data_IF_135531895019
#
_entry.id   IF_135531895019
#
_cell.length_a   1.000
_cell.length_b   1.000
_cell.length_c   1.000
_cell.angle_alpha   90.00
_cell.angle_beta   90.00
_cell.angle_gamma   90.00
#
_symmetry.space_group_name_H-M   'P 1'
#
loop_
_entity.id
_entity.type
_entity.pdbx_description
1 polymer ?
#
# COMPACT_ATOMS: atom_id res chain seq x y z
N UNK A 1 19.42 15.86 3.82
CA UNK A 1 17.98 15.14 3.51
C UNK A 1 17.19 15.84 2.57
N UNK A 2 16.64 15.84 1.24
CA UNK A 2 15.90 16.45 0.45
C UNK A 2 14.69 16.98 0.96
N UNK A 3 14.43 18.20 1.23
CA UNK A 3 12.83 18.57 1.83
C UNK A 3 12.08 18.14 0.18
N UNK A 4 11.14 17.05 0.96
CA UNK A 4 10.56 16.66 -0.09
C UNK A 4 9.15 17.98 0.00
N UNK A 5 9.37 18.38 -1.24
CA UNK A 5 8.01 19.30 -1.59
C UNK A 5 6.77 18.61 -2.05
N UNK A 6 6.08 18.89 -0.78
CA UNK A 6 4.66 19.03 -0.83
C UNK A 6 3.59 19.50 -2.30
N UNK A 7 3.15 18.94 -3.01
CA UNK A 7 2.66 19.17 -4.07
C UNK A 7 1.16 20.01 -4.23
N UNK A 8 1.36 21.33 -4.98
CA UNK A 8 0.44 22.32 -5.20
C UNK A 8 -0.50 21.07 -6.57
N UNK A 9 -1.33 20.17 -6.26
CA UNK A 9 -2.45 19.24 -6.62
C UNK A 9 -3.20 20.75 -7.54
N UNK A 10 -3.01 21.70 -7.81
CA UNK A 10 -4.11 22.79 -7.75
C UNK A 10 -5.19 22.14 -9.10
N UNK A 11 -4.91 21.11 -10.10
CA UNK A 11 -5.77 20.51 -11.02
C UNK A 11 -6.70 19.63 -10.67
N UNK A 12 -6.25 19.12 -8.69
CA UNK A 12 -7.27 18.58 -8.52
C UNK A 12 -8.11 18.40 -7.29
N UNK A 13 -9.37 17.68 -6.95
CA UNK A 13 -10.12 18.89 -6.25
C UNK A 13 -9.85 17.57 -4.47
N UNK A 14 -8.58 18.09 -4.29
CA UNK A 14 -7.87 16.72 -3.03
C UNK A 14 -7.36 18.40 -2.29
N UNK A 15 -7.47 18.03 -1.22
CA UNK A 15 -6.70 18.74 -0.08
C UNK A 15 -5.32 18.32 0.18
N UNK A 16 -4.06 19.05 0.31
CA UNK A 16 -2.91 19.08 0.93
C UNK A 16 -2.85 17.53 1.54
N UNK A 17 -3.86 18.06 2.70
CA UNK A 17 -3.78 16.65 4.01
C UNK A 17 -4.47 15.21 3.56
N UNK A 18 -5.62 15.16 2.58
CA UNK A 18 -5.99 13.95 1.82
C UNK A 18 -4.78 13.26 1.11
N UNK A 19 -3.81 14.23 0.08
CA UNK A 19 -2.87 13.81 -0.81
C UNK A 19 -1.83 13.21 0.27
N UNK A 20 -0.95 13.81 1.47
CA UNK A 20 -0.37 13.50 2.14
C UNK A 20 -0.76 11.99 2.88
N UNK A 21 -1.99 11.71 3.14
CA UNK A 21 -2.82 10.68 3.68
C UNK A 21 -2.95 9.57 2.59
N UNK A 22 -3.04 9.45 1.41
CA UNK A 22 -2.63 8.44 0.43
C UNK A 22 -1.47 8.19 0.18
N UNK A 23 -0.15 9.41 0.17
CA UNK A 23 0.99 8.84 0.17
C UNK A 23 1.22 7.94 0.90
N UNK A 24 1.26 8.55 2.68
CA UNK A 24 1.21 7.58 3.62
C UNK A 24 0.89 6.22 3.70
N UNK A 25 -0.48 6.10 3.24
CA UNK A 25 -1.19 4.90 3.24
C UNK A 25 -0.76 3.72 1.92
N UNK A 26 -0.31 4.43 1.23
CA UNK A 26 0.86 3.57 0.13
C UNK A 26 1.90 3.19 0.58
N UNK A 27 2.97 3.81 1.47
CA UNK A 27 4.40 3.49 2.15
C UNK A 27 4.12 2.76 3.21
N UNK A 28 2.59 2.76 3.75
CA UNK A 28 2.74 1.33 4.83
C UNK A 28 2.56 -0.02 4.16
N UNK A 29 2.16 -0.34 2.81
CA UNK A 29 2.30 -1.44 2.12
C UNK A 29 3.12 -2.74 3.13
N UNK A 30 4.60 -2.36 2.90
CA UNK A 30 5.26 -3.16 3.74
C UNK A 30 5.23 -3.73 4.90
N UNK A 31 4.40 -2.90 5.55
CA UNK A 31 4.27 -2.91 6.67
C UNK A 31 2.53 -4.18 7.01
N UNK A 32 1.45 -3.47 6.15
CA UNK A 32 0.04 -4.34 5.91
C UNK A 32 0.84 -6.02 5.67
N UNK A 33 1.80 -5.74 4.93
CA UNK A 33 2.10 -7.14 4.00
C UNK A 33 2.98 -8.01 5.71
N UNK A 34 3.65 -7.23 6.06
CA UNK A 34 4.47 -8.01 7.19
C UNK A 34 3.22 -7.92 8.39
N UNK A 35 2.15 -7.79 8.91
CA UNK A 35 0.77 -7.66 9.65
C UNK A 35 -0.03 -8.65 8.79
N UNK A 36 0.43 -8.85 7.87
CA UNK A 36 -0.94 -9.84 7.36
C UNK A 36 0.33 -11.23 7.18
N UNK A 37 1.11 -11.29 7.30
CA UNK A 37 1.95 -12.34 7.66
C UNK A 37 1.83 -13.30 8.45
N UNK A 38 1.78 -12.04 9.51
CA UNK A 38 2.37 -12.55 11.27
C UNK A 38 0.75 -13.41 11.49
N UNK A 39 -0.20 -12.79 11.02
CA UNK A 39 -1.68 -13.56 11.33
C UNK A 39 -1.58 -14.27 10.53
N UNK A 40 -1.15 -14.68 9.81
CA UNK A 40 -1.70 -16.10 8.85
C UNK A 40 -0.42 -16.83 9.20
N UNK A 41 0.62 -16.77 9.94
CA UNK A 41 1.60 -17.53 10.68
C UNK A 41 0.62 -17.87 11.90
N UNK A 42 0.30 -17.04 12.93
CA UNK A 42 -0.58 -17.14 13.80
C UNK A 42 -2.13 -18.05 14.09
N UNK A 43 -2.25 -18.10 12.74
CA UNK A 43 -3.37 -18.92 12.59
C UNK A 43 -3.12 -20.84 12.28
N UNK A 44 -2.10 -20.80 12.35
CA UNK A 44 -1.65 -22.65 12.27
C UNK A 44 -1.90 -23.04 13.31
N UNK A 45 -3.02 -24.23 13.47
CA UNK A 45 -3.43 -24.62 14.66
C UNK A 45 -2.62 -25.39 15.47
N UNK A 46 -2.25 -24.67 16.28
CA UNK A 46 -1.80 -25.12 17.57
C UNK A 46 -2.69 -25.90 18.23
N UNK A 47 -2.62 -27.29 18.22
CA UNK A 47 -3.35 -28.40 18.45
C UNK A 47 -3.01 -28.34 19.83
N UNK A 48 -4.29 -27.90 20.90
CA UNK A 48 -4.12 -27.60 22.56
C UNK A 48 -5.84 -27.47 22.75
N UNK A 49 -6.24 -28.47 22.96
CA UNK A 49 -7.82 -28.64 23.79
C UNK A 49 -7.90 -27.21 24.89
N UNK A 50 -8.86 -26.47 24.41
CA UNK A 50 -9.33 -24.91 25.48
C UNK A 50 -10.64 -25.23 25.64
N UNK A 51 -11.81 -24.88 26.15
CA UNK A 51 -13.04 -24.62 26.12
C UNK A 51 -13.46 -23.52 26.09
N UNK A 52 -14.59 -22.89 25.26
CA UNK A 52 -15.74 -22.42 26.02
C UNK A 52 -16.15 -20.76 25.07
N UNK A 53 -16.74 -20.52 24.24
CA UNK A 53 -17.74 -19.10 24.51
C UNK A 53 -16.72 -17.63 24.08
N UNK A 54 -15.15 -17.42 24.26
CA UNK A 54 -14.33 -16.32 24.05
C UNK A 54 -14.00 -16.23 22.93
N UNK A 55 -13.59 -17.21 22.38
CA UNK A 55 -12.55 -17.56 20.90
C UNK A 55 -13.20 -16.80 19.92
N UNK A 56 -14.26 -17.08 19.54
CA UNK A 56 -15.02 -16.85 18.45
C UNK A 56 -15.23 -15.38 17.96
N UNK A 57 -15.44 -14.43 18.62
CA UNK A 57 -15.23 -12.71 18.26
C UNK A 57 -13.65 -12.32 18.21
N UNK A 58 -12.64 -13.34 18.86
CA UNK A 58 -11.23 -13.09 18.42
C UNK A 58 -11.03 -13.63 16.79
N UNK A 59 -11.49 -15.02 16.44
CA UNK A 59 -10.75 -15.17 15.50
C UNK A 59 -12.07 -14.21 14.31
N UNK A 60 -13.20 -13.90 14.38
CA UNK A 60 -14.10 -12.92 13.51
C UNK A 60 -13.58 -11.72 13.49
N UNK A 61 -12.87 -10.67 14.62
CA UNK A 61 -12.08 -9.79 14.53
C UNK A 61 -10.79 -10.20 13.62
N UNK A 62 -9.67 -11.42 14.13
CA UNK A 62 -8.74 -11.42 12.83
C UNK A 62 -9.59 -11.84 11.71
N UNK A 63 -10.60 -12.28 11.34
CA UNK A 63 -10.47 -12.73 9.69
C UNK A 63 -10.96 -11.27 9.13
N UNK A 64 -11.73 -10.24 9.59
CA UNK A 64 -11.75 -8.96 9.61
C UNK A 64 -10.51 -8.58 9.49
N UNK A 65 -9.37 -8.31 9.89
CA UNK A 65 -8.10 -7.32 9.94
C UNK A 65 -7.38 -7.51 8.42
N UNK A 66 -7.68 -9.11 8.48
CA UNK A 66 -7.15 -10.12 7.65
C UNK A 66 -7.74 -9.50 5.95
N UNK A 67 -8.89 -9.14 6.26
CA UNK A 67 -9.54 -9.18 4.75
C UNK A 67 -8.86 -7.37 4.85
N UNK A 68 -9.28 -6.61 5.72
CA UNK A 68 -8.95 -5.12 5.52
C UNK A 68 -7.51 -4.90 4.99
N UNK A 69 -6.50 -5.50 5.40
CA UNK A 69 -5.06 -5.65 5.02
C UNK A 69 -5.14 -6.14 3.52
N UNK A 70 -5.55 -6.87 3.37
CA UNK A 70 -5.31 -7.33 2.01
C UNK A 70 -5.97 -6.70 0.72
N UNK A 71 -7.26 -6.17 1.07
CA UNK A 71 -8.08 -5.49 0.47
C UNK A 71 -7.41 -3.84 0.32
N UNK A 72 -6.51 -2.97 1.67
CA UNK A 72 -5.74 -2.20 1.12
C UNK A 72 -4.57 -2.03 0.63
N UNK A 73 -4.15 -3.57 0.22
CA UNK A 73 -2.73 -4.07 -0.55
C UNK A 73 -3.49 -4.02 -1.98
N UNK A 74 -4.50 -4.67 -2.01
CA UNK A 74 -5.07 -4.87 -3.46
C UNK A 74 -5.66 -3.41 -3.69
N UNK A 75 -6.06 -2.20 -3.44
CA UNK A 75 -6.60 -1.27 -3.99
C UNK A 75 -4.63 -0.30 -4.49
N UNK A 76 -4.07 -0.81 -3.67
CA UNK A 76 -2.71 0.02 -3.96
C UNK A 76 -2.12 -0.65 -5.03
N UNK A 77 -1.63 -2.11 -5.44
CA UNK A 77 -1.69 -2.71 -6.71
C UNK A 77 -2.54 -1.99 -8.14
N UNK A 78 -3.73 -2.19 -7.72
CA UNK A 78 -4.98 -2.23 -8.93
C UNK A 78 -4.88 -0.65 -9.24
N UNK A 79 -4.57 0.50 -8.52
CA UNK A 79 -4.20 1.77 -8.93
C UNK A 79 -2.80 1.89 -9.40
N UNK A 80 -1.66 1.04 -9.35
CA UNK A 80 -0.27 1.24 -10.09
C UNK A 80 -1.36 0.58 -11.53
N UNK A 81 -1.80 -0.78 -11.68
CA UNK A 81 -2.32 -1.71 -12.60
C UNK A 81 -3.10 -0.36 -13.61
N UNK A 82 -4.34 0.15 -12.58
CA UNK A 82 -4.55 0.72 -14.09
C UNK A 82 -4.12 2.31 -14.27
N UNK A 83 -3.21 2.80 -13.56
CA UNK A 83 -2.68 3.92 -13.66
C UNK A 83 -1.78 3.63 -15.71
N UNK A 84 -1.12 2.34 -15.48
CA UNK A 84 0.18 2.10 -16.65
C UNK A 84 0.04 0.66 -16.09
N UNK A 85 -0.37 -0.84 -16.93
CA UNK A 85 0.39 -2.02 -16.55
C UNK A 85 1.43 -2.35 -16.94
N UNK A 86 2.27 -1.72 -17.72
CA UNK A 86 4.13 -1.78 -18.38
C UNK A 86 4.48 -1.11 -16.93
N UNK A 87 4.32 0.07 -16.53
CA UNK A 87 4.88 0.62 -15.76
C UNK A 87 4.31 0.20 -13.95
N UNK A 88 3.70 -0.47 -13.81
CA UNK A 88 2.96 -1.23 -12.74
C UNK A 88 3.97 -1.29 -11.40
N UNK A 89 4.98 -1.40 -12.19
CA UNK A 89 6.34 -2.38 -10.87
C UNK A 89 7.20 -1.20 -10.13
N UNK A 90 6.97 -0.13 -11.32
CA UNK A 90 8.01 1.06 -10.92
C UNK A 90 7.13 1.87 -9.84
N UNK A 91 5.90 1.87 -10.63
CA UNK A 91 5.10 2.93 -9.87
C UNK A 91 4.86 2.28 -8.48
N UNK A 92 4.39 0.90 -8.55
CA UNK A 92 4.85 0.46 -6.84
C UNK A 92 5.81 0.87 -6.18
N UNK A 93 7.00 0.35 -6.39
CA UNK A 93 8.39 0.98 -6.27
C UNK A 93 8.46 2.43 -5.75
N UNK A 94 8.66 3.57 -6.90
CA UNK A 94 8.15 4.50 -6.50
C UNK A 94 7.14 5.00 -5.29
N UNK A 95 6.25 4.37 -5.23
CA UNK A 95 5.29 5.15 -4.37
C UNK A 95 4.86 4.52 -2.87
N UNK A 96 5.75 3.19 -2.81
CA UNK A 96 5.83 2.49 -1.82
C UNK A 96 7.07 2.65 -0.89
N UNK A 97 8.07 2.66 -1.60
CA UNK A 97 9.60 3.14 -1.11
C UNK A 97 10.00 5.00 -1.27
N UNK A 98 9.69 5.12 -2.10
CA UNK A 98 9.80 6.59 -2.20
C UNK A 98 11.10 6.65 -3.31
N UNK A 99 11.62 5.65 -3.85
CA UNK A 99 12.50 5.52 -5.05
C UNK A 99 12.80 6.48 -5.77
N UNK A 100 13.36 7.86 -5.77
CA UNK A 100 13.30 8.64 -6.70
C UNK A 100 13.68 7.63 -8.47
N UNK A 101 13.47 8.01 -9.45
CA UNK A 101 13.06 7.65 -10.91
C UNK A 101 14.58 7.72 -11.38
N UNK A 102 15.70 8.17 -10.67
CA UNK A 102 17.34 8.10 -11.09
C UNK A 102 17.33 6.67 -10.45
N UNK A 103 17.13 5.86 -9.92
CA UNK A 103 17.38 4.88 -9.21
C UNK A 103 16.51 3.49 -10.05
N UNK A 104 15.42 4.06 -10.60
CA UNK A 104 14.51 3.11 -11.30
C UNK A 104 15.03 3.02 -12.55
N UNK A 105 15.43 1.83 -13.29
CA UNK A 105 15.24 1.07 -14.82
C UNK A 105 14.47 1.46 -15.59
N UNK A 106 13.47 2.59 -15.55
CA UNK A 106 12.22 2.67 -16.04
C UNK A 106 12.31 2.79 -17.86
N UNK A 107 11.67 2.17 -18.24
CA UNK A 107 12.24 2.29 -19.90
C UNK A 107 11.29 3.24 -20.59
N UNK A 108 10.85 4.53 -19.97
CA UNK A 108 10.34 6.00 -20.18
C UNK A 108 11.33 6.81 -19.65
N UNK A 109 10.80 8.31 -20.53
CA UNK A 109 11.48 10.00 -19.85
C UNK A 109 10.60 9.55 -18.45
N UNK A 110 11.89 10.57 -17.68
CA UNK A 110 11.11 10.91 -16.26
C UNK A 110 9.83 11.70 -16.38
N UNK A 111 9.95 12.67 -17.54
CA UNK A 111 8.55 13.58 -17.78
C UNK A 111 7.28 12.68 -17.87
N UNK A 112 7.42 11.41 -18.91
CA UNK A 112 6.43 10.76 -18.93
C UNK A 112 6.09 9.57 -17.91
N UNK A 113 7.01 9.26 -16.94
CA UNK A 113 6.90 8.77 -15.48
C UNK A 113 6.24 9.05 -15.12
N UNK A 114 6.74 10.46 -14.77
CA UNK A 114 5.34 11.75 -14.00
C UNK A 114 4.40 11.38 -14.05
N UNK A 115 4.34 11.93 -15.72
CA UNK A 115 2.62 11.98 -16.11
C UNK A 115 1.80 11.63 -15.88
N UNK A 116 1.92 10.05 -16.26
CA UNK A 116 1.33 8.65 -15.42
C UNK A 116 1.13 9.07 -14.16
N UNK A 117 2.34 8.73 -13.59
CA UNK A 117 2.37 8.83 -11.62
C UNK A 117 0.87 9.55 -11.49
N UNK A 118 -0.02 8.95 -10.43
CA UNK A 118 -0.87 9.75 -9.48
C UNK A 118 -0.38 10.28 -8.54
N UNK A 119 0.20 10.00 -7.93
CA UNK A 119 1.16 10.33 -6.81
C UNK A 119 1.75 11.39 -7.29
N UNK A 120 2.29 12.45 -8.30
CA UNK A 120 3.25 13.42 -8.68
C UNK A 120 2.89 14.60 -7.76
#
# INVERSE_FOLDING_TARGET
>A
MAKERDLQLLGYDISENRYRELKYFCRQYKEKQKKLASITELSSPQFGTVRGGVFSDKTANVAIKKARLAEEMKMIEQSALEADGELYEYILENVIEGTPFEYLDVPTSRSGFYAINFMR
#
